data_IF_694920303097
#
_entry.id   IF_694920303097
#
_cell.length_a   1.000
_cell.length_b   1.000
_cell.length_c   1.000
_cell.angle_alpha   90.00
_cell.angle_beta   90.00
_cell.angle_gamma   90.00
#
_symmetry.space_group_name_H-M   'P 1'
#
loop_
_entity.id
_entity.type
_entity.pdbx_description
1 polymer ?
#
# COMPACT_ATOMS: atom_id res chain seq x y z
N UNK A 1 15.09 15.56 -23.90
CA UNK A 1 15.94 15.20 -23.44
C UNK A 1 16.12 16.07 -21.58
N UNK A 2 16.00 14.65 -20.88
CA UNK A 2 16.52 15.31 -19.38
C UNK A 2 18.20 15.10 -19.22
N UNK A 3 18.53 16.13 -18.40
CA UNK A 3 19.47 15.85 -17.33
C UNK A 3 19.89 14.08 -17.69
N UNK A 4 21.51 14.21 -17.55
CA UNK A 4 22.01 13.04 -16.93
C UNK A 4 21.81 12.38 -15.31
N UNK A 5 20.99 13.33 -14.34
CA UNK A 5 20.79 13.26 -13.21
C UNK A 5 19.33 12.36 -13.41
N UNK A 6 18.58 13.09 -14.17
CA UNK A 6 17.22 12.62 -14.39
C UNK A 6 17.21 11.05 -15.05
N UNK A 7 17.63 11.24 -16.15
CA UNK A 7 18.17 9.58 -16.72
C UNK A 7 18.07 8.70 -16.02
N UNK A 8 20.04 9.04 -15.25
CA UNK A 8 19.79 8.24 -13.79
C UNK A 8 18.79 7.42 -12.80
N UNK A 9 18.24 8.56 -12.31
CA UNK A 9 16.55 8.23 -11.64
C UNK A 9 15.85 7.41 -12.16
N UNK A 10 15.58 7.99 -13.42
CA UNK A 10 14.40 6.54 -14.15
C UNK A 10 14.96 5.51 -14.69
N UNK A 11 16.15 5.42 -15.00
CA UNK A 11 17.22 3.88 -14.99
C UNK A 11 16.92 3.62 -13.65
N UNK A 12 17.52 4.00 -12.81
CA UNK A 12 17.34 3.11 -10.93
C UNK A 12 16.38 2.54 -11.43
N UNK A 13 14.84 3.58 -11.04
CA UNK A 13 13.39 3.36 -11.17
C UNK A 13 12.94 1.90 -11.78
N UNK A 14 13.32 1.97 -12.96
CA UNK A 14 13.25 0.65 -13.84
C UNK A 14 13.65 -0.63 -13.67
N UNK A 15 14.85 -0.09 -13.34
CA UNK A 15 15.78 -1.25 -12.68
C UNK A 15 15.06 -2.26 -11.53
N UNK A 16 14.73 -1.40 -10.49
CA UNK A 16 14.23 -1.35 -9.17
C UNK A 16 13.27 -2.09 -9.37
N UNK A 17 12.30 -1.88 -10.07
CA UNK A 17 10.56 -1.99 -10.26
C UNK A 17 10.95 -3.56 -11.08
N UNK A 18 11.61 -3.12 -11.99
CA UNK A 18 12.11 -4.77 -12.64
C UNK A 18 12.41 -6.47 -11.82
N UNK A 19 13.14 -6.08 -11.08
CA UNK A 19 14.16 -6.43 -10.02
C UNK A 19 12.52 -6.71 -8.83
N UNK A 20 12.13 -6.38 -8.50
CA UNK A 20 11.39 -6.12 -7.42
C UNK A 20 9.58 -7.29 -8.30
N UNK A 21 9.77 -7.00 -9.23
CA UNK A 21 8.37 -7.65 -9.88
C UNK A 21 8.86 -9.23 -10.14
N UNK A 22 10.27 -9.79 -10.57
CA UNK A 22 10.88 -10.60 -10.45
C UNK A 22 10.93 -11.56 -9.23
N UNK A 23 10.93 -10.63 -8.53
CA UNK A 23 11.32 -11.67 -7.00
C UNK A 23 9.74 -11.62 -6.31
N UNK A 24 9.24 -10.57 -6.48
CA UNK A 24 7.49 -10.98 -6.11
C UNK A 24 6.84 -12.24 -7.38
N UNK A 25 7.31 -11.89 -8.21
CA UNK A 25 7.09 -13.14 -9.16
C UNK A 25 7.23 -14.54 -8.73
N UNK A 26 8.13 -14.75 -8.52
CA UNK A 26 8.88 -15.83 -7.69
C UNK A 26 8.12 -16.18 -6.19
N UNK A 27 7.94 -15.22 -5.42
CA UNK A 27 7.57 -15.75 -4.21
C UNK A 27 6.01 -15.75 -4.36
N UNK A 28 5.57 -15.50 -5.23
CA UNK A 28 4.07 -15.59 -5.87
C UNK A 28 3.53 -16.93 -6.50
N UNK A 29 5.08 -17.41 -6.96
CA UNK A 29 4.70 -19.07 -7.50
C UNK A 29 5.24 -20.00 -6.58
N UNK A 30 5.90 -19.60 -5.47
CA UNK A 30 6.29 -20.52 -4.37
C UNK A 30 5.50 -20.40 -3.59
N UNK A 31 4.95 -19.83 -3.00
CA UNK A 31 3.33 -19.52 -1.82
C UNK A 31 2.65 -18.42 -2.18
N UNK A 32 1.92 -18.97 -3.05
CA UNK A 32 0.74 -18.08 -3.70
C UNK A 32 -0.53 -17.47 -2.59
N UNK A 33 -0.71 -16.22 -2.46
CA UNK A 33 -1.22 -15.66 -1.73
C UNK A 33 -2.47 -14.30 -2.76
N UNK A 34 -3.44 -14.72 -2.99
CA UNK A 34 -4.54 -13.40 -3.14
C UNK A 34 -3.76 -11.95 -3.25
N UNK A 35 -3.10 -11.98 -1.50
CA UNK A 35 -2.48 -10.36 -1.63
C UNK A 35 -1.13 -10.44 -2.70
N UNK A 36 -0.32 -11.35 -2.47
CA UNK A 36 0.89 -11.36 -3.63
C UNK A 36 0.59 -11.04 -4.98
N UNK A 37 -0.55 -11.58 -5.73
CA UNK A 37 -0.96 -11.46 -6.76
C UNK A 37 -1.45 -10.25 -7.29
N UNK A 38 -2.49 -9.83 -6.13
CA UNK A 38 -2.79 -8.12 -6.31
C UNK A 38 -1.22 -7.10 -6.31
N UNK A 39 -0.48 -7.19 -5.54
CA UNK A 39 0.77 -6.40 -4.96
C UNK A 39 1.79 -6.92 -6.77
N UNK A 40 1.87 -8.59 -7.24
CA UNK A 40 2.07 -8.79 -8.35
C UNK A 40 1.88 -7.57 -9.72
N UNK A 41 0.60 -7.69 -9.66
CA UNK A 41 -0.58 -7.35 -10.97
C UNK A 41 -0.06 -5.82 -10.71
N UNK A 42 -0.21 -5.03 -9.39
CA UNK A 42 0.06 -3.46 -9.14
C UNK A 42 1.58 -3.09 -9.58
N UNK A 43 2.71 -4.26 -9.22
CA UNK A 43 4.13 -3.69 -9.58
C UNK A 43 3.80 -4.20 -11.16
N UNK A 44 3.42 -5.14 -11.44
CA UNK A 44 3.49 -5.30 -13.12
C UNK A 44 2.97 -3.61 -14.02
N UNK A 45 2.07 -3.22 -13.57
CA UNK A 45 1.66 -1.98 -14.48
C UNK A 45 2.62 -0.52 -13.54
N UNK A 46 3.07 -0.77 -12.33
CA UNK A 46 3.91 0.50 -11.89
C UNK A 46 5.48 -0.02 -13.52
N UNK A 47 5.83 -0.96 -13.70
CA UNK A 47 6.88 -1.56 -14.70
C UNK A 47 6.36 -0.51 -16.17
N UNK A 48 5.22 -0.99 -16.37
CA UNK A 48 4.60 -0.48 -17.68
C UNK A 48 5.18 1.52 -17.42
N UNK A 49 4.04 1.95 -16.36
CA UNK A 49 4.64 3.55 -15.86
C UNK A 49 5.68 3.82 -16.13
N UNK A 50 6.92 3.16 -15.39
CA UNK A 50 8.33 3.63 -15.80
C UNK A 50 8.85 3.23 -16.98
N UNK A 51 8.56 2.67 -17.69
CA UNK A 51 9.46 2.18 -18.51
C UNK A 51 8.48 3.59 -19.90
N UNK A 52 7.75 3.52 -19.74
CA UNK A 52 6.65 4.75 -20.13
C UNK A 52 7.22 6.23 -20.02
N UNK A 53 8.05 6.18 -18.44
CA UNK A 53 8.14 7.79 -18.37
C UNK A 53 9.83 7.99 -18.85
N UNK A 54 9.99 7.10 -18.60
CA UNK A 54 12.19 6.50 -19.83
C UNK A 54 11.56 6.96 -21.23
N UNK A 55 11.10 6.03 -22.11
CA UNK A 55 10.73 6.76 -22.82
C UNK A 55 10.57 8.05 -23.66
N UNK A 56 9.10 8.68 -22.38
CA UNK A 56 8.73 10.01 -22.57
C UNK A 56 10.00 10.99 -22.23
N UNK A 57 10.57 10.68 -21.21
CA UNK A 57 11.75 11.88 -21.16
C UNK A 57 13.22 11.76 -22.10
N UNK A 58 12.96 10.54 -22.81
CA UNK A 58 14.26 10.57 -23.84
C UNK A 58 13.91 11.23 -25.30
N UNK A 59 12.43 10.77 -25.74
CA UNK A 59 11.87 11.47 -26.66
C UNK A 59 10.41 11.54 -26.71
N UNK A 60 10.07 12.65 -26.72
CA UNK A 60 8.07 12.89 -26.21
C UNK A 60 7.46 12.47 -27.53
N UNK A 61 7.97 12.63 -28.73
CA UNK A 61 7.56 12.52 -30.14
C UNK A 61 7.11 11.00 -30.09
N UNK A 62 7.92 9.85 -29.62
CA UNK A 62 7.76 8.42 -29.88
C UNK A 62 7.25 8.34 -28.61
N UNK A 63 6.14 8.27 -28.24
CA UNK A 63 5.08 7.60 -27.09
C UNK A 63 4.95 6.40 -27.27
N UNK A 64 5.64 5.87 -26.26
CA UNK A 64 5.76 4.26 -26.01
C UNK A 64 3.95 3.90 -25.95
N UNK A 65 3.25 4.64 -24.68
CA UNK A 65 1.99 4.58 -24.90
C UNK A 65 1.18 5.54 -24.99
N UNK A 66 0.36 5.99 -25.21
CA UNK A 66 -0.41 7.21 -25.36
C UNK A 66 -0.96 8.32 -24.12
N UNK A 67 -0.49 9.19 -24.16
CA UNK A 67 -0.51 10.01 -22.80
C UNK A 67 -1.78 9.63 -22.15
N UNK A 68 -3.32 10.18 -22.93
CA UNK A 68 -4.51 9.11 -22.28
C UNK A 68 -4.49 7.95 -21.67
N UNK A 69 -3.75 6.83 -22.36
CA UNK A 69 -3.63 5.77 -22.57
C UNK A 69 -2.63 5.58 -20.39
N UNK A 70 -1.75 6.48 -20.74
CA UNK A 70 -0.83 6.28 -19.32
C UNK A 70 -1.43 6.97 -18.02
N UNK A 71 -2.27 7.67 -18.16
CA UNK A 71 -3.15 8.52 -17.23
C UNK A 71 -4.75 7.14 -16.68
N UNK A 72 -4.69 6.97 -18.02
CA UNK A 72 -6.08 5.68 -17.17
C UNK A 72 -5.39 5.01 -16.62
N UNK A 73 -4.15 3.97 -16.98
CA UNK A 73 -3.66 3.31 -16.11
C UNK A 73 -3.10 3.47 -14.98
N UNK A 74 -2.47 4.80 -14.60
CA UNK A 74 -2.32 5.66 -13.68
C UNK A 74 -2.96 5.72 -12.75
N UNK A 75 -4.45 6.03 -12.70
CA UNK A 75 -5.49 5.89 -12.46
C UNK A 75 -5.92 4.91 -11.49
N UNK A 76 -5.95 3.86 -12.84
CA UNK A 76 -6.59 1.98 -12.49
C UNK A 76 -5.68 1.71 -11.33
N UNK A 77 -4.00 1.85 -11.27
CA UNK A 77 -3.27 1.67 -10.28
C UNK A 77 -3.35 2.36 -8.98
N UNK A 78 -3.44 3.35 -9.09
CA UNK A 78 -3.58 4.09 -7.96
C UNK A 78 -5.02 3.76 -6.79
N UNK A 79 -6.24 3.32 -7.57
CA UNK A 79 -7.76 2.56 -7.34
C UNK A 79 -7.07 1.53 -6.63
N UNK A 80 -6.19 0.40 -7.24
CA UNK A 80 -5.69 -1.41 -6.75
C UNK A 80 -5.25 -1.00 -5.99
N UNK A 81 -4.65 -0.04 -5.92
CA UNK A 81 -3.69 -0.03 -4.84
C UNK A 81 -3.65 0.05 -3.75
N UNK A 82 -4.34 1.52 -3.32
CA UNK A 82 -5.07 2.08 -2.05
C UNK A 82 -5.89 0.94 -1.68
N UNK A 83 -6.90 0.22 -2.74
CA UNK A 83 -7.30 -0.69 -2.47
C UNK A 83 -6.90 -2.24 -0.94
N UNK A 84 -5.68 -2.21 -2.27
CA UNK A 84 -5.10 -3.32 -1.53
C UNK A 84 -4.63 -3.18 -0.24
N UNK A 85 -4.19 -2.22 -0.10
CA UNK A 85 -3.55 -1.66 1.65
C UNK A 85 -4.86 -1.57 2.15
N UNK A 86 -5.82 -1.06 1.96
CA UNK A 86 -6.89 -0.59 3.11
C UNK A 86 -7.43 -2.35 3.30
N UNK A 87 -8.01 -2.77 2.40
CA UNK A 87 -8.38 -4.35 2.48
C UNK A 87 -7.28 -4.67 3.51
N UNK A 88 -6.00 -5.35 3.11
CA UNK A 88 -4.75 -5.51 4.17
C UNK A 88 -5.00 -5.09 5.57
N UNK A 89 -5.32 -3.95 5.75
CA UNK A 89 -5.28 -3.00 6.98
C UNK A 89 -6.97 -3.85 7.61
N UNK A 90 -7.85 -3.79 6.80
CA UNK A 90 -9.51 -4.27 7.21
C UNK A 90 -9.06 -5.79 7.93
N UNK A 91 -8.54 -6.59 7.10
CA UNK A 91 -8.51 -7.30 7.31
C UNK A 91 -7.89 -8.01 8.23
N UNK A 92 -6.45 -7.57 8.68
CA UNK A 92 -5.52 -7.88 9.81
C UNK A 92 -6.41 -7.13 11.09
N UNK A 93 -7.08 -5.79 11.19
CA UNK A 93 -7.90 -5.14 11.90
C UNK A 93 -9.22 -5.97 12.42
N UNK A 94 -9.57 -7.01 11.49
CA UNK A 94 -10.75 -8.00 11.82
C UNK A 94 -9.97 -9.31 13.21
N UNK A 95 -9.06 -9.40 12.80
CA UNK A 95 -8.51 -10.56 13.58
C UNK A 95 -8.25 -9.85 15.28
N UNK A 96 -8.30 -8.57 15.65
CA UNK A 96 -8.20 -8.13 16.90
C UNK A 96 -10.02 -7.92 17.37
N UNK A 97 -10.61 -8.02 16.66
CA UNK A 97 -11.93 -7.86 16.93
C UNK A 97 -12.87 -9.43 17.07
N UNK A 98 -13.37 -9.53 18.45
CA UNK A 98 -14.62 -10.43 18.70
C UNK A 98 -15.23 -11.18 17.29
N UNK A 99 -15.33 -12.50 17.15
CA UNK A 99 -15.88 -13.60 15.78
C UNK A 99 -17.14 -12.86 15.58
N UNK A 100 -17.81 -12.10 15.91
CA UNK A 100 -18.99 -11.14 15.62
C UNK A 100 -19.04 -9.59 15.93
N UNK A 101 -17.83 -9.09 16.44
CA UNK A 101 -18.27 -7.83 16.31
C UNK A 101 -16.84 -6.59 15.81
N UNK A 102 -16.32 -7.39 14.67
CA UNK A 102 -15.64 -6.60 13.68
C UNK A 102 -16.34 -5.52 13.12
N UNK A 103 -17.68 -6.00 12.68
CA UNK A 103 -18.44 -5.01 11.62
C UNK A 103 -19.06 -3.82 12.33
N UNK A 104 -17.78 -2.78 12.82
CA UNK A 104 -17.92 -1.32 14.00
C UNK A 104 -18.26 -0.09 12.95
N UNK A 105 -18.78 0.95 13.45
CA UNK A 105 -19.13 1.63 12.53
C UNK A 105 -17.91 2.69 11.46
N UNK A 106 -16.70 2.27 12.10
CA UNK A 106 -15.46 2.59 11.86
C UNK A 106 -15.18 1.75 10.23
N UNK A 107 -15.35 0.30 10.81
CA UNK A 107 -15.13 -0.51 9.22
C UNK A 107 -16.13 -0.11 8.09
N UNK A 108 -17.55 -0.08 8.27
CA UNK A 108 -18.66 0.59 7.52
C UNK A 108 -17.95 1.74 6.99
N UNK A 109 -17.90 2.87 7.54
CA UNK A 109 -17.33 3.98 7.23
C UNK A 109 -15.81 4.33 5.97
N UNK A 110 -14.65 3.32 6.75
CA UNK A 110 -13.56 2.62 5.74
C UNK A 110 -13.78 2.08 4.30
N UNK A 111 -15.09 1.24 4.08
CA UNK A 111 -15.39 0.65 3.24
C UNK A 111 -16.24 1.58 2.26
N UNK A 112 -17.34 2.42 2.59
CA UNK A 112 -17.80 3.39 2.14
C UNK A 112 -16.79 4.45 1.42
N UNK A 113 -15.83 4.68 2.64
CA UNK A 113 -14.55 5.61 2.06
C UNK A 113 -13.96 5.13 0.75
N UNK A 114 -13.81 3.92 0.91
CA UNK A 114 -13.23 3.32 -0.33
C UNK A 114 -14.06 3.32 -1.60
N UNK A 115 -15.37 2.99 -1.47
CA UNK A 115 -16.02 2.87 -2.89
C UNK A 115 -15.97 4.15 -3.37
N UNK A 116 -16.30 5.54 -2.24
CA UNK A 116 -16.29 6.44 -2.71
C UNK A 116 -14.56 7.12 -3.46
N UNK A 117 -13.38 6.52 -3.63
CA UNK A 117 -12.12 6.84 -3.62
C UNK A 117 -11.96 6.02 -4.87
N UNK A 118 -12.63 4.96 -5.25
CA UNK A 118 -12.75 4.20 -6.42
C UNK A 118 -13.77 4.83 -7.31
N UNK A 119 -15.06 5.16 -7.21
CA UNK A 119 -15.74 6.63 -7.83
C UNK A 119 -14.75 7.69 -8.55
N UNK A 120 -14.47 8.37 -7.75
CA UNK A 120 -13.34 9.32 -8.46
C UNK A 120 -12.44 8.50 -9.49
N UNK A 121 -11.72 7.72 -8.95
CA UNK A 121 -10.81 7.33 -10.25
C UNK A 121 -11.05 6.74 -11.31
N UNK A 122 -12.23 6.09 -11.38
CA UNK A 122 -13.13 5.95 -12.41
C UNK A 122 -13.64 7.10 -12.96
N UNK A 123 -14.47 7.78 -12.49
CA UNK A 123 -14.59 9.02 -12.80
C UNK A 123 -13.54 9.81 -13.59
N UNK A 124 -12.55 10.22 -13.04
CA UNK A 124 -11.30 10.63 -13.50
C UNK A 124 -10.98 9.91 -14.90
N UNK A 125 -11.03 8.24 -15.15
CA UNK A 125 -10.66 7.76 -16.05
C UNK A 125 -11.67 7.95 -17.07
N UNK A 126 -12.72 7.79 -17.26
CA UNK A 126 -13.76 8.36 -17.98
C UNK A 126 -13.34 9.42 -18.64
N UNK A 127 -13.34 10.55 -17.88
CA UNK A 127 -13.53 12.04 -18.00
C UNK A 127 -11.79 11.90 -19.15
N UNK A 128 -10.94 11.33 -18.66
CA UNK A 128 -9.65 11.49 -19.46
C UNK A 128 -10.08 10.84 -20.98
N UNK A 129 -10.54 9.88 -20.73
CA UNK A 129 -11.35 8.98 -22.27
C UNK A 129 -12.36 9.58 -22.72
N UNK A 130 -13.59 11.00 -22.28
CA UNK A 130 -14.23 11.45 -23.30
C UNK A 130 -13.81 12.79 -23.61
N UNK A 131 -12.69 13.20 -23.19
CA UNK A 131 -11.79 15.26 -23.50
C UNK A 131 -10.84 14.62 -23.87
N UNK A 132 -10.61 13.02 -23.84
CA UNK A 132 -8.96 12.88 -25.04
C UNK A 132 -7.88 13.81 -23.99
N UNK A 133 -8.45 13.69 -23.07
CA UNK A 133 -7.15 14.66 -22.20
C UNK A 133 -6.03 13.88 -21.82
N UNK A 134 -5.04 14.90 -22.14
CA UNK A 134 -3.38 14.47 -21.84
C UNK A 134 -3.25 14.52 -20.11
N UNK A 135 -4.04 14.73 -19.66
CA UNK A 135 -3.77 14.78 -17.84
C UNK A 135 -5.08 14.26 -17.17
N UNK A 136 -4.63 14.48 -16.11
CA UNK A 136 -5.86 14.03 -15.06
C UNK A 136 -6.72 15.54 -14.30
N UNK A 137 -7.42 15.65 -14.37
CA UNK A 137 -8.72 16.24 -13.81
C UNK A 137 -8.15 16.97 -12.42
N UNK A 138 -7.23 18.54 -12.01
CA UNK A 138 -6.86 18.81 -11.30
C UNK A 138 -7.64 18.44 -9.84
N UNK A 139 -8.95 19.48 -9.73
CA UNK A 139 -10.06 18.91 -8.63
C UNK A 139 -10.50 17.28 -8.53
N UNK A 140 -10.24 16.65 -8.65
CA UNK A 140 -10.51 14.82 -8.81
C UNK A 140 -9.30 14.38 -8.33
N UNK A 141 -8.27 15.12 -9.09
CA UNK A 141 -7.25 14.61 -8.38
C UNK A 141 -6.60 14.90 -7.13
N UNK A 142 -7.16 15.93 -6.65
CA UNK A 142 -6.90 16.20 -5.02
C UNK A 142 -7.93 15.65 -4.12
N UNK A 143 -9.64 15.69 -5.05
CA UNK A 143 -10.21 15.21 -4.19
C UNK A 143 -9.91 13.89 -3.89
N UNK A 144 -9.25 12.92 -4.72
CA UNK A 144 -8.50 11.74 -4.80
C UNK A 144 -7.95 11.59 -3.15
N UNK A 145 -7.02 12.63 -3.27
CA UNK A 145 -5.74 12.74 -2.74
C UNK A 145 -6.28 12.64 -1.41
N UNK A 146 -7.47 13.78 -0.71
CA UNK A 146 -7.89 13.81 0.47
C UNK A 146 -8.57 12.32 0.75
N UNK A 147 -9.82 11.70 -0.17
CA UNK A 147 -10.26 11.08 0.51
C UNK A 147 -9.45 9.70 0.51
N UNK A 148 -8.40 9.40 -0.08
CA UNK A 148 -7.62 7.94 -0.22
C UNK A 148 -6.28 8.10 1.24
N UNK A 149 -6.24 9.55 2.03
CA UNK A 149 -5.75 9.82 2.91
C UNK A 149 -6.47 9.85 3.95
N UNK A 150 -7.88 9.94 4.30
CA UNK A 150 -9.16 9.70 5.11
C UNK A 150 -9.10 8.17 5.10
N UNK A 151 -9.27 7.55 3.87
CA UNK A 151 -9.60 5.95 3.49
C UNK A 151 -8.85 4.82 4.53
N UNK A 152 -7.20 5.83 4.03
CA UNK A 152 -5.92 4.49 4.98
C UNK A 152 -6.34 5.46 6.76
N UNK A 153 -6.25 6.41 6.79
CA UNK A 153 -6.12 6.76 8.42
C UNK A 153 -7.35 6.47 9.01
N UNK A 154 -8.51 6.18 8.52
CA UNK A 154 -9.86 4.67 9.25
C UNK A 154 -9.47 3.80 8.95
N UNK A 155 -8.61 3.15 8.06
CA UNK A 155 -8.63 1.60 8.17
C UNK A 155 -7.26 1.62 9.36
N UNK A 156 -6.45 2.27 9.27
CA UNK A 156 -5.29 2.20 10.70
C UNK A 156 -5.78 2.84 11.95
N UNK A 157 -6.94 3.78 11.96
CA UNK A 157 -7.41 3.71 13.30
C UNK A 157 -8.16 2.19 13.55
N UNK A 158 -9.12 1.65 12.41
CA UNK A 158 -9.88 0.26 12.95
C UNK A 158 -8.98 -0.34 13.27
N UNK A 159 -7.84 -0.99 13.14
CA UNK A 159 -7.03 -1.52 13.71
C UNK A 159 -6.43 -1.02 14.40
N UNK A 160 -6.11 0.25 15.05
CA UNK A 160 -5.53 0.16 16.31
C UNK A 160 -6.80 0.69 17.41
N UNK A 161 -7.78 0.93 17.23
CA UNK A 161 -8.92 1.33 18.02
C UNK A 161 -9.05 -0.10 19.36
N UNK A 162 -9.38 -1.38 18.84
CA UNK A 162 -10.31 -2.33 19.37
C UNK A 162 -10.02 -2.22 21.28
N UNK A 163 -10.18 -2.63 21.83
CA UNK A 163 -10.26 -2.01 22.84
C UNK A 163 -9.74 -3.20 23.92
N UNK A 164 -9.44 -4.24 23.55
CA UNK A 164 -9.28 -5.66 23.78
C UNK A 164 -7.97 -6.47 23.44
N UNK A 165 -6.94 -5.60 23.73
CA UNK A 165 -5.35 -6.29 23.33
C UNK A 165 -4.78 -7.81 24.11
N UNK A 166 -5.62 -7.70 24.84
CA UNK A 166 -5.57 -8.72 26.09
C UNK A 166 -5.33 -10.23 25.66
N UNK A 167 -6.01 -10.54 24.09
CA UNK A 167 -6.40 -12.06 24.10
C UNK A 167 -5.74 -12.54 22.40
N UNK A 168 -4.69 -11.54 22.25
CA UNK A 168 -4.22 -11.75 21.09
C UNK A 168 -2.69 -12.34 20.99
N UNK A 169 -2.40 -13.31 20.37
CA UNK A 169 -0.96 -13.90 20.15
C UNK A 169 0.07 -12.52 19.85
N UNK A 170 0.68 -12.07 20.83
CA UNK A 170 1.87 -10.95 21.02
C UNK A 170 2.61 -11.31 19.31
N UNK A 171 2.65 -12.27 19.05
CA UNK A 171 3.17 -12.53 17.44
C UNK A 171 2.47 -11.98 16.55
N UNK A 172 0.46 -11.90 16.77
CA UNK A 172 -0.08 -11.45 15.39
C UNK A 172 0.12 -9.81 15.36
N UNK A 173 0.05 -9.63 16.65
CA UNK A 173 0.39 -8.06 16.93
C UNK A 173 1.10 -7.30 16.29
N UNK A 174 2.61 -7.91 17.02
CA UNK A 174 3.76 -8.13 16.13
C UNK A 174 3.43 -7.35 14.54
N UNK A 175 3.03 -8.35 14.28
CA UNK A 175 3.47 -8.76 12.64
C UNK A 175 2.18 -7.48 12.07
N UNK A 176 1.48 -7.44 12.52
CA UNK A 176 -0.01 -6.53 12.16
C UNK A 176 0.52 -4.72 12.40
N UNK A 177 1.33 -4.76 13.34
CA UNK A 177 1.75 -3.52 13.66
C UNK A 177 3.43 -2.98 12.70
N UNK A 178 3.60 -4.11 12.52
CA UNK A 178 4.97 -4.05 11.30
C UNK A 178 4.61 -3.49 9.74
N UNK A 179 3.57 -4.44 9.22
CA UNK A 179 2.76 -3.64 7.74
C UNK A 179 1.93 -2.70 8.18
N UNK A 180 1.22 -2.06 9.51
CA UNK A 180 0.66 -1.31 9.39
C UNK A 180 1.36 -0.08 9.26
N UNK A 181 2.58 -0.22 9.94
CA UNK A 181 4.02 1.31 10.32
C UNK A 181 4.58 1.20 9.20
N UNK A 182 5.15 0.03 8.34
CA UNK A 182 5.59 0.61 6.88
C UNK A 182 4.26 1.29 5.92
N UNK A 183 3.18 0.80 5.66
CA UNK A 183 2.31 1.29 5.05
C UNK A 183 2.13 2.47 5.28
N UNK A 184 1.97 2.59 6.29
CA UNK A 184 1.91 4.20 7.16
C UNK A 184 2.95 5.41 6.48
N UNK A 185 4.20 4.95 6.90
CA UNK A 185 5.44 5.64 6.63
C UNK A 185 5.43 6.32 5.26
N UNK A 186 5.03 4.98 4.25
CA UNK A 186 5.23 5.08 3.00
C UNK A 186 4.24 5.82 2.26
N UNK A 187 2.91 5.85 3.05
CA UNK A 187 1.87 6.61 2.44
C UNK A 187 1.97 8.38 3.11
N UNK A 188 2.75 8.54 4.29
CA UNK A 188 3.18 9.89 4.45
C UNK A 188 4.15 10.37 3.39
N UNK A 189 4.96 9.92 2.95
CA UNK A 189 6.21 9.93 1.86
C UNK A 189 5.78 10.46 0.73
N UNK A 190 4.41 9.57 0.35
CA UNK A 190 3.55 9.52 -0.92
C UNK A 190 3.18 10.85 -0.91
N UNK A 191 2.33 11.77 0.36
CA UNK A 191 1.32 12.46 0.81
C UNK A 191 2.73 13.69 0.30
N UNK A 192 4.01 13.57 0.94
CA UNK A 192 4.78 14.75 1.18
C UNK A 192 5.46 14.98 -0.28
N UNK A 193 5.38 13.78 -1.10
CA UNK A 193 5.91 14.42 -2.71
C UNK A 193 4.91 14.79 -3.17
N UNK A 194 3.58 14.69 -3.11
CA UNK A 194 2.68 15.43 -4.25
C UNK A 194 2.26 16.50 -3.72
N UNK A 195 2.29 17.16 -1.72
CA UNK A 195 2.26 18.17 -1.42
C UNK A 195 3.33 19.17 -2.21
N UNK A 196 4.42 18.91 -1.87
CA UNK A 196 5.58 19.62 -2.85
C UNK A 196 5.44 19.89 -4.18
N UNK A 197 4.69 18.35 -4.76
CA UNK A 197 4.31 19.09 -6.38
C UNK A 197 3.94 19.86 -6.28
N UNK A 198 2.58 20.23 -5.63
CA UNK A 198 1.17 20.83 -6.18
C UNK A 198 1.86 22.76 -5.60
N UNK A 199 2.94 22.43 -4.46
CA UNK A 199 3.49 23.92 -3.86
C UNK A 199 4.39 24.27 -4.81
N UNK A 200 4.75 23.94 -5.83
CA UNK A 200 5.62 24.18 -6.82
C UNK A 200 4.84 24.31 -8.30
N UNK A 201 3.66 23.79 -8.69
CA UNK A 201 3.18 23.72 -9.89
C UNK A 201 1.82 23.65 -9.84
N UNK A 202 0.95 24.73 -10.42
CA UNK A 202 -0.11 24.85 -10.42
C UNK A 202 -1.18 23.69 -11.31
N UNK A 203 -0.29 22.89 -11.82
CA UNK A 203 -0.69 21.97 -13.26
C UNK A 203 0.05 20.55 -12.60
N UNK A 204 -0.68 19.46 -12.83
CA UNK A 204 0.28 18.01 -13.08
C UNK A 204 0.94 18.18 -14.07
N UNK A 205 2.17 19.13 -14.02
CA UNK A 205 3.19 18.56 -15.13
C UNK A 205 3.96 16.97 -14.70
N UNK A 206 4.42 16.55 -16.24
CA UNK A 206 5.15 15.82 -16.41
C UNK A 206 6.94 16.35 -15.32
N UNK A 207 7.23 15.54 -14.65
CA UNK A 207 8.06 15.72 -13.51
C UNK A 207 8.82 14.13 -13.90
N UNK A 208 10.20 14.07 -14.02
CA UNK A 208 10.86 12.88 -14.94
C UNK A 208 11.11 12.48 -12.92
N UNK A 209 11.86 12.89 -12.06
CA UNK A 209 12.62 12.32 -11.01
C UNK A 209 11.31 12.17 -10.24
N UNK A 210 9.93 13.19 -10.16
CA UNK A 210 8.62 13.10 -9.59
C UNK A 210 7.94 11.50 -9.53
N UNK A 211 7.86 11.50 -11.02
CA UNK A 211 7.30 9.97 -11.48
C UNK A 211 8.24 8.57 -10.82
N UNK A 212 9.60 9.24 -10.77
CA UNK A 212 10.27 7.88 -10.39
C UNK A 212 10.08 7.41 -9.22
N UNK A 213 10.75 8.94 -8.12
CA UNK A 213 9.99 8.76 -6.57
C UNK A 213 9.07 8.13 -6.48
N UNK A 214 7.59 8.40 -6.81
CA UNK A 214 6.69 7.81 -7.53
C UNK A 214 6.62 5.98 -7.28
N UNK A 215 6.95 6.00 -8.64
CA UNK A 215 7.15 4.37 -8.92
C UNK A 215 8.08 3.70 -7.87
N UNK A 216 8.87 4.06 -7.19
CA UNK A 216 9.97 3.50 -6.29
C UNK A 216 9.27 3.73 -4.90
N UNK A 217 8.59 3.85 -4.63
CA UNK A 217 7.46 4.53 -3.37
C UNK A 217 6.39 3.23 -3.24
N UNK A 218 5.88 2.98 -4.43
CA UNK A 218 4.55 2.36 -4.47
C UNK A 218 5.00 0.65 -4.38
N UNK A 219 6.87 0.40 -5.20
CA UNK A 219 6.87 -0.64 -5.15
C UNK A 219 7.57 -1.02 -4.49
N UNK A 220 7.79 0.31 -3.28
CA UNK A 220 8.71 -0.48 -2.24
C UNK A 220 7.27 -0.68 -1.21
N UNK A 221 6.44 -0.21 -0.93
CA UNK A 221 5.35 -1.07 -0.14
C UNK A 221 4.51 -2.17 -0.78
N UNK A 222 4.69 -2.17 -2.27
CA UNK A 222 4.18 -3.69 -2.75
C UNK A 222 5.13 -5.06 -2.32
N UNK A 223 6.58 -4.53 -2.53
CA UNK A 223 7.60 -5.76 -1.66
C UNK A 223 7.56 -5.69 -0.52
N UNK A 224 6.93 -4.33 0.98
CA UNK A 224 7.14 -4.61 1.78
C UNK A 224 5.50 -5.40 2.39
N UNK A 225 4.35 -5.31 1.69
CA UNK A 225 2.94 -5.65 2.16
C UNK A 225 3.10 -7.57 1.69
N UNK A 226 3.65 -7.88 0.06
CA UNK A 226 3.91 -9.15 -0.34
C UNK A 226 4.76 -10.02 0.38
N UNK A 227 6.31 -9.41 1.11
CA UNK A 227 7.07 -10.10 1.52
C UNK A 227 6.52 -10.59 3.34
N UNK A 228 6.88 -11.72 3.85
CA UNK A 228 6.84 -11.61 5.31
C UNK A 228 7.94 -10.78 5.70
N UNK A 229 7.63 -10.32 7.36
CA UNK A 229 7.92 -9.62 8.07
C UNK A 229 9.78 -10.22 8.61
N UNK A 230 10.57 -9.36 8.91
CA UNK A 230 11.79 -9.60 9.44
C UNK A 230 11.46 -10.25 11.03
N UNK A 231 12.03 -11.76 10.74
CA UNK A 231 11.72 -12.14 12.00
C UNK A 231 12.61 -11.55 12.98
N UNK A 232 13.70 -10.91 12.87
CA UNK A 232 14.71 -10.66 14.21
C UNK A 232 13.74 -9.08 14.46
N UNK A 233 13.16 -8.11 14.04
CA UNK A 233 12.69 -7.50 14.34
C UNK A 233 11.28 -7.40 14.71
N UNK A 234 10.48 -8.44 14.37
CA UNK A 234 9.39 -8.93 14.58
C UNK A 234 9.56 -9.89 16.68
N UNK A 235 10.75 -9.79 16.39
CA UNK A 235 10.99 -10.48 18.03
C UNK A 235 11.38 -9.35 18.65
N UNK A 236 11.85 -8.52 18.37
CA UNK A 236 12.26 -7.24 19.05
C UNK A 236 10.64 -6.53 19.73
N UNK A 237 10.26 -6.25 18.41
CA UNK A 237 8.58 -5.87 18.45
C UNK A 237 7.53 -6.41 19.71
N UNK A 238 7.77 -8.00 19.86
CA UNK A 238 7.17 -9.04 20.51
C UNK A 238 7.59 -8.72 22.31
N UNK A 239 9.17 -8.93 22.27
CA UNK A 239 9.74 -8.40 23.60
C UNK A 239 9.11 -6.96 24.21
N UNK A 240 9.01 -6.30 23.59
CA UNK A 240 8.44 -4.94 24.11
C UNK A 240 6.67 -4.51 24.26
N UNK A 241 6.28 -5.50 23.33
CA UNK A 241 4.76 -5.65 23.28
C UNK A 241 4.54 -6.67 24.46
N UNK A 242 5.41 -7.81 25.16
CA UNK A 242 5.02 -8.90 26.18
C UNK A 242 5.44 -7.58 27.43
N UNK A 243 6.31 -7.01 27.38
CA UNK A 243 7.03 -6.22 28.44
C UNK A 243 5.34 -5.16 28.52
N UNK A 244 5.28 -4.63 28.25
CA UNK A 244 3.64 -3.83 27.91
C UNK A 244 2.67 -4.47 28.69
N UNK A 245 1.82 -5.95 28.56
CA UNK A 245 0.95 -6.38 29.09
C UNK A 245 1.64 -7.00 30.24
N UNK A 246 2.88 -7.13 31.01
CA UNK A 246 3.64 -7.42 31.91
C UNK A 246 3.65 -6.53 32.91
N UNK A 247 2.49 -5.26 32.98
CA UNK A 247 2.98 -4.64 33.78
C UNK A 247 1.51 -5.29 35.14
N UNK A 248 1.91 -5.69 36.18
CA UNK A 248 0.77 -6.61 37.39
C UNK A 248 -0.29 -6.14 37.48
N UNK A 249 -1.52 -6.78 36.84
CA UNK A 249 -2.65 -6.63 37.58
C UNK A 249 -2.91 -7.81 38.18
N UNK A 250 -2.72 -8.31 39.36
CA UNK A 250 -2.81 -9.36 40.58
C UNK A 250 -2.10 -10.75 40.01
N UNK A 251 -1.25 -11.09 40.50
CA UNK A 251 -0.17 -12.30 41.11
C UNK A 251 -1.39 -13.49 40.84
N UNK A 252 -1.54 -14.37 40.29
CA UNK A 252 -1.84 -15.94 40.26
C UNK A 252 -1.77 -16.58 39.45
N UNK A 253 -1.88 -16.55 38.36
CA UNK A 253 -1.53 -17.50 37.00
C UNK A 253 -0.58 -18.00 35.86
N UNK A 254 0.18 -17.79 36.65
CA UNK A 254 1.91 -18.09 36.12
C UNK A 254 1.94 -19.46 35.54
N UNK A 255 1.38 -20.87 36.07
CA UNK A 255 1.17 -21.70 35.12
C UNK A 255 0.91 -22.25 34.15
N UNK A 256 0.02 -21.66 33.59
CA UNK A 256 -1.09 -22.26 32.58
C UNK A 256 -0.32 -21.38 31.06
N UNK A 257 0.43 -20.70 30.82
CA UNK A 257 0.75 -19.93 29.31
C UNK A 257 1.81 -20.48 28.28
N UNK A 258 2.48 -22.11 28.77
CA UNK A 258 3.53 -22.44 27.54
C UNK A 258 3.02 -23.49 27.17
N UNK A 259 1.72 -23.40 26.46
CA UNK A 259 1.17 -24.23 25.50
C UNK A 259 1.81 -23.36 23.97
N UNK A 260 3.42 -23.44 23.61
CA UNK A 260 3.51 -23.13 22.33
C UNK A 260 2.87 -23.37 21.31
N UNK A 261 2.11 -22.63 20.98
CA UNK A 261 1.36 -23.04 19.35
C UNK A 261 2.27 -22.79 18.43
N UNK A 262 3.08 -23.36 17.96
CA UNK A 262 3.39 -23.50 16.39
C UNK A 262 2.30 -22.81 15.61
N UNK A 263 1.96 -21.99 15.39
CA UNK A 263 1.64 -21.34 14.10
C UNK A 263 1.97 -21.88 12.81
N UNK A 264 1.67 -22.96 12.52
CA UNK A 264 2.01 -23.31 10.73
C UNK A 264 1.86 -22.15 10.15
N UNK A 265 2.96 -21.62 9.48
CA UNK A 265 2.50 -20.77 8.25
C UNK A 265 1.30 -20.87 7.25
N UNK A 266 0.64 -21.79 7.41
CA UNK A 266 -0.54 -22.64 6.63
C UNK A 266 -2.11 -22.39 6.63
N UNK A 267 -1.87 -21.35 8.25
CA UNK A 267 -3.60 -20.36 8.21
C UNK A 267 -4.01 -19.09 7.47
N UNK A 268 -3.06 -19.16 6.37
CA UNK A 268 -2.76 -18.34 5.49
C UNK A 268 -4.01 -18.86 4.02
N UNK A 269 -3.99 -20.34 3.95
CA UNK A 269 -4.48 -20.74 2.36
C UNK A 269 -5.86 -21.49 3.17
N UNK A 270 -6.35 -21.84 4.22
CA UNK A 270 -7.44 -22.12 4.51
C UNK A 270 -8.71 -21.27 5.29
N UNK A 271 -8.81 -20.32 4.71
CA UNK A 271 -10.63 -20.15 4.82
C UNK A 271 -11.20 -18.89 4.25
N UNK A 272 -11.48 -19.11 3.23
CA UNK A 272 -12.77 -18.95 2.07
C UNK A 272 -11.98 -18.00 1.28
#
# INVERSE_FOLDING_TARGET
>A
MGTPLELGFLSFSVAFTSISFIFLLYQCIINFTKLRLACLLSTFTIIIISISNFYWDQDPTKLFIPRSVYWILFAFIRATYTTIIVVCMLDMGRKFYEKYRWNTTLFKATVLHLIIFDCINIADAVLILIHLSDTSNLPLFIGQLIVGVITILSSFLYSFLPKRMNNISAQSAAVGAWYMSITGILSICYLILYLVTFAFTDKLSYSAIGNSFDSLIRTGISLAVALPPPTKLIQFMKSKIIISYDVPHDSNDIRESCKVLKVDDQEFEESA
#
